data_IF_386024047236
#
_entry.id   IF_386024047236
#
_cell.length_a   1.000
_cell.length_b   1.000
_cell.length_c   1.000
_cell.angle_alpha   90.00
_cell.angle_beta   90.00
_cell.angle_gamma   90.00
#
_symmetry.space_group_name_H-M   'P 1'
#
loop_
_entity.id
_entity.type
_entity.pdbx_description
1 polymer ?
#
# COMPACT_ATOMS: atom_id res chain seq x y z
N UNK A 1 -34.72 -10.17 -4.17
CA UNK A 1 -34.63 -9.30 -3.03
C UNK A 1 -33.27 -10.03 -1.70
N UNK A 2 -32.34 -8.31 -2.12
CA UNK A 2 -31.03 -8.86 -1.50
C UNK A 2 -31.66 -8.41 0.07
N UNK A 3 -31.34 -9.49 0.68
CA UNK A 3 -31.22 -9.58 2.30
C UNK A 3 -30.24 -8.22 3.13
N UNK A 4 -30.80 -7.41 3.36
CA UNK A 4 -30.24 -5.96 3.75
C UNK A 4 -30.11 -6.37 5.28
N UNK A 5 -30.56 -7.53 6.19
CA UNK A 5 -30.39 -7.76 7.30
C UNK A 5 -29.15 -8.27 7.65
N UNK A 6 -28.17 -8.99 7.25
CA UNK A 6 -26.69 -8.40 7.97
C UNK A 6 -25.84 -7.73 7.85
N UNK A 7 -25.67 -7.18 8.56
CA UNK A 7 -24.09 -6.02 8.65
C UNK A 7 -23.25 -6.69 8.36
N UNK A 8 -23.05 -6.63 6.70
CA UNK A 8 -21.59 -6.83 6.33
C UNK A 8 -20.65 -6.12 7.42
N UNK A 9 -19.55 -6.36 8.75
CA UNK A 9 -18.50 -6.32 9.02
C UNK A 9 -17.34 -5.85 8.42
N UNK A 10 -17.81 -5.51 7.21
CA UNK A 10 -15.87 -5.55 6.31
C UNK A 10 -16.23 -4.48 5.27
N UNK A 11 -17.18 -4.10 4.92
CA UNK A 11 -17.50 -2.64 3.73
C UNK A 11 -17.94 -1.83 4.43
N UNK A 12 -16.90 -0.98 3.96
CA UNK A 12 -17.30 0.79 4.56
C UNK A 12 -18.48 1.35 3.34
N UNK A 13 -18.81 1.82 4.28
CA UNK A 13 -20.03 2.50 3.56
C UNK A 13 -19.86 3.47 2.91
N UNK A 14 -20.33 3.40 1.57
CA UNK A 14 -19.93 5.05 0.98
C UNK A 14 -20.46 6.15 1.09
N UNK A 15 -19.57 7.10 1.57
CA UNK A 15 -20.54 8.36 2.03
C UNK A 15 -20.45 9.14 1.14
N UNK A 16 -22.21 9.42 0.23
CA UNK A 16 -21.64 10.31 -0.88
C UNK A 16 -20.85 11.77 -0.39
N UNK A 17 -20.65 12.46 -0.83
CA UNK A 17 -20.31 13.42 -0.87
C UNK A 17 -21.23 14.51 -1.88
N UNK A 18 -22.30 15.38 -1.61
CA UNK A 18 -22.55 16.02 -2.69
C UNK A 18 -21.72 16.88 -3.33
N UNK A 19 -20.95 17.63 -3.01
CA UNK A 19 -20.03 18.33 -3.56
C UNK A 19 -19.12 17.68 -4.50
N UNK A 20 -18.80 16.04 -4.32
CA UNK A 20 -18.29 15.55 -5.18
C UNK A 20 -19.42 14.73 -6.54
N UNK A 21 -20.95 14.63 -6.27
CA UNK A 21 -21.50 14.19 -6.99
C UNK A 21 -21.99 15.17 -7.71
N UNK A 22 -21.71 16.31 -7.66
CA UNK A 22 -22.02 17.64 -8.55
C UNK A 22 -21.32 17.90 -9.25
N UNK A 23 -19.73 17.59 -9.03
CA UNK A 23 -19.04 17.59 -10.45
C UNK A 23 -19.49 16.18 -11.70
N UNK A 24 -19.70 15.26 -11.27
CA UNK A 24 -20.24 14.23 -12.09
C UNK A 24 -20.60 14.24 -13.12
N UNK A 25 -21.74 15.06 -13.57
CA UNK A 25 -22.49 15.33 -14.71
C UNK A 25 -21.70 15.70 -15.82
N UNK A 26 -20.65 16.77 -15.57
CA UNK A 26 -19.55 18.00 -16.06
C UNK A 26 -17.93 17.05 -16.75
N UNK A 27 -18.24 15.77 -16.41
CA UNK A 27 -16.72 14.80 -16.64
C UNK A 27 -17.05 14.62 -17.38
N UNK A 28 -15.80 15.52 -18.72
CA UNK A 28 -15.86 15.26 -20.69
C UNK A 28 -15.01 13.72 -20.64
N UNK A 29 -15.84 12.70 -20.33
CA UNK A 29 -15.15 11.36 -20.90
C UNK A 29 -14.68 11.33 -22.22
N UNK A 30 -14.44 12.33 -23.23
CA UNK A 30 -14.08 11.73 -24.31
C UNK A 30 -12.03 11.63 -24.00
N UNK A 31 -11.90 12.16 -22.56
CA UNK A 31 -10.89 12.31 -22.26
C UNK A 31 -10.09 11.03 -21.21
N UNK A 32 -10.89 9.88 -21.13
CA UNK A 32 -10.38 8.61 -21.16
C UNK A 32 -9.75 8.11 -21.64
N UNK A 33 -9.40 8.14 -22.99
CA UNK A 33 -8.76 7.26 -24.26
C UNK A 33 -7.68 8.37 -24.11
N UNK A 34 -7.06 9.42 -23.73
CA UNK A 34 -6.18 10.41 -23.36
C UNK A 34 -4.90 10.09 -22.17
N UNK A 35 -3.90 9.35 -23.06
CA UNK A 35 -2.48 8.90 -22.15
C UNK A 35 -2.30 9.92 -21.42
N UNK A 36 -2.19 11.16 -21.66
CA UNK A 36 -1.79 12.58 -20.47
C UNK A 36 -1.91 13.13 -19.78
N UNK A 37 -3.69 12.07 -19.36
CA UNK A 37 -4.51 12.57 -18.35
C UNK A 37 -3.91 11.95 -17.33
N UNK A 38 -3.58 10.71 -17.66
CA UNK A 38 -3.00 9.33 -16.36
C UNK A 38 -1.95 9.75 -15.86
N UNK A 39 -1.01 10.05 -16.65
CA UNK A 39 -0.20 10.80 -16.18
C UNK A 39 -0.30 12.23 -15.27
N UNK A 40 -0.72 13.21 -15.45
CA UNK A 40 -1.03 14.42 -14.96
C UNK A 40 -2.05 13.96 -13.54
N UNK A 41 -3.19 12.96 -13.55
CA UNK A 41 -3.64 12.65 -12.61
C UNK A 41 -2.19 12.09 -11.58
N UNK A 42 -1.30 10.93 -12.30
CA UNK A 42 -0.67 10.51 -11.06
C UNK A 42 0.36 11.69 -10.33
N UNK A 43 0.65 12.78 -11.37
CA UNK A 43 1.49 13.87 -10.87
C UNK A 43 0.94 14.55 -9.48
N UNK A 44 -0.45 15.41 -9.95
CA UNK A 44 -1.65 15.58 -9.05
C UNK A 44 -2.12 14.43 -7.77
N UNK A 45 -2.08 13.54 -7.62
CA UNK A 45 -2.01 12.58 -6.66
C UNK A 45 -1.00 12.27 -5.89
N UNK A 46 0.71 12.36 -6.60
CA UNK A 46 1.52 12.10 -5.61
C UNK A 46 1.95 13.33 -5.07
N UNK A 47 1.61 15.03 -6.02
CA UNK A 47 1.70 15.93 -5.06
C UNK A 47 1.08 16.20 -3.99
N UNK A 48 -0.51 15.39 -4.08
CA UNK A 48 -1.52 15.60 -2.71
C UNK A 48 -1.29 15.01 -1.96
N UNK A 49 -0.36 13.72 -1.96
CA UNK A 49 0.04 12.40 -0.79
C UNK A 49 1.27 13.40 -0.60
N UNK A 50 2.39 14.42 -0.68
CA UNK A 50 3.37 14.98 -0.39
C UNK A 50 2.81 16.55 0.26
N UNK A 51 1.40 16.95 0.05
CA UNK A 51 0.93 18.10 0.99
C UNK A 51 0.06 17.85 1.92
N UNK A 52 0.21 16.83 2.38
CA UNK A 52 -0.52 16.13 3.86
C UNK A 52 0.38 16.85 4.98
N UNK A 53 -1.10 17.59 5.35
CA UNK A 53 -0.52 18.58 7.12
C UNK A 53 -0.82 16.97 8.12
N UNK A 54 -1.43 16.09 8.12
CA UNK A 54 -1.47 15.24 9.56
C UNK A 54 -0.53 13.93 9.33
N UNK A 55 0.16 13.98 8.34
CA UNK A 55 1.62 12.96 8.35
C UNK A 55 2.66 13.41 7.52
N UNK A 56 3.86 13.21 7.88
CA UNK A 56 5.11 13.42 7.11
C UNK A 56 5.50 12.18 6.55
N UNK A 57 5.67 12.41 5.26
CA UNK A 57 6.37 11.40 4.33
C UNK A 57 7.63 11.94 3.70
N UNK A 58 8.62 11.39 3.75
CA UNK A 58 9.75 11.51 3.01
C UNK A 58 10.16 10.13 2.22
N UNK A 59 11.07 10.82 1.12
CA UNK A 59 11.92 9.37 0.25
C UNK A 59 10.75 9.07 -0.88
N UNK A 60 9.57 9.85 -1.06
CA UNK A 60 9.02 9.20 -2.61
C UNK A 60 9.54 9.43 -3.84
N UNK A 61 9.99 10.93 -3.41
CA UNK A 61 10.26 11.17 -4.90
C UNK A 61 11.88 10.30 -5.04
N UNK A 62 12.63 9.34 -4.29
CA UNK A 62 13.42 8.29 -5.39
C UNK A 62 12.92 6.84 -6.13
N UNK A 63 11.46 6.83 -6.01
CA UNK A 63 10.70 5.82 -7.05
C UNK A 63 10.26 7.19 -8.12
N UNK A 64 11.28 6.26 -9.18
CA UNK A 64 11.06 6.90 -10.28
C UNK A 64 9.91 6.79 -11.42
N UNK A 65 9.01 5.56 -11.08
CA UNK A 65 7.82 5.11 -11.68
C UNK A 65 7.03 5.29 -10.89
N UNK A 66 5.72 5.83 -11.37
CA UNK A 66 4.62 5.45 -10.65
C UNK A 66 3.10 4.75 -11.77
N UNK A 67 2.86 4.07 -11.52
CA UNK A 67 1.43 3.85 -12.33
C UNK A 67 0.29 3.31 -11.43
N UNK A 68 -0.99 3.31 -12.19
CA UNK A 68 -2.00 2.96 -11.88
C UNK A 68 -1.96 1.26 -11.57
N UNK A 69 -2.81 0.22 -10.42
CA UNK A 69 -2.54 -0.95 -10.42
C UNK A 69 -4.56 -0.89 -10.12
N UNK A 70 -5.26 -1.85 -10.35
CA UNK A 70 -6.06 -2.83 -9.78
C UNK A 70 -6.47 -2.98 -8.31
N UNK A 71 -5.87 -1.95 -8.02
CA UNK A 71 -5.86 -2.09 -6.41
C UNK A 71 -4.51 -2.69 -5.42
N UNK A 72 -4.00 -2.61 -4.61
CA UNK A 72 -2.78 -2.82 -4.06
C UNK A 72 -2.71 -5.04 -3.63
N UNK A 73 -3.24 -4.90 -3.97
CA UNK A 73 -3.31 -6.63 -4.30
C UNK A 73 -3.10 -6.73 -5.60
N UNK A 74 -2.85 -6.16 -6.45
CA UNK A 74 -2.67 -6.41 -8.25
C UNK A 74 -0.63 -6.45 -7.49
N UNK A 75 -0.56 -5.39 -6.78
CA UNK A 75 1.19 -4.84 -6.57
C UNK A 75 1.67 -5.90 -5.84
N UNK A 76 1.01 -6.61 -4.82
CA UNK A 76 1.25 -7.77 -4.01
C UNK A 76 1.58 -8.70 -4.61
N UNK A 77 0.81 -9.01 -6.16
CA UNK A 77 0.97 -10.31 -6.61
C UNK A 77 2.12 -10.31 -7.38
N UNK A 78 2.15 -8.90 -7.99
CA UNK A 78 3.28 -8.70 -8.83
C UNK A 78 4.82 -8.72 -7.72
N UNK A 79 4.74 -8.68 -6.49
CA UNK A 79 6.28 -8.86 -6.20
C UNK A 79 6.24 -9.99 -5.51
N UNK A 80 5.36 -10.67 -5.53
CA UNK A 80 5.01 -12.47 -4.83
C UNK A 80 5.62 -13.27 -5.99
N UNK A 81 4.88 -12.93 -7.48
CA UNK A 81 5.98 -13.62 -8.80
C UNK A 81 7.57 -12.95 -8.80
N UNK A 82 7.65 -11.89 -8.42
CA UNK A 82 9.15 -11.40 -8.56
C UNK A 82 9.83 -12.03 -7.48
N UNK A 83 9.42 -12.19 -6.88
CA UNK A 83 10.33 -12.83 -5.92
C UNK A 83 10.01 -13.57 -5.13
N UNK A 84 9.14 -14.97 -6.22
CA UNK A 84 8.60 -16.54 -5.42
C UNK A 84 9.44 -17.02 -5.32
N UNK A 85 11.42 -17.29 -5.67
CA UNK A 85 11.75 -17.79 -5.07
C UNK A 85 12.79 -17.54 -3.85
N UNK A 86 12.02 -16.55 -2.65
CA UNK A 86 12.81 -15.80 -1.36
C UNK A 86 11.59 -16.47 -0.53
N UNK A 87 11.57 -15.83 0.76
CA UNK A 87 11.00 -16.82 1.64
C UNK A 87 10.28 -15.42 2.03
N UNK A 88 8.83 -15.36 2.21
CA UNK A 88 7.85 -13.68 2.54
C UNK A 88 8.04 -13.82 3.86
N UNK A 89 8.53 -12.43 4.38
CA UNK A 89 8.23 -12.35 5.67
C UNK A 89 6.70 -11.11 6.04
N UNK A 90 6.29 -11.20 6.59
CA UNK A 90 5.25 -10.43 7.45
C UNK A 90 5.27 -10.24 9.02
N UNK A 91 4.93 -8.86 9.51
CA UNK A 91 4.40 -9.02 10.66
C UNK A 91 2.91 -9.62 11.39
N UNK A 92 3.47 -10.80 12.74
CA UNK A 92 1.88 -10.94 13.27
C UNK A 92 0.81 -9.93 13.48
N UNK A 93 0.03 -10.06 12.22
CA UNK A 93 -1.66 -8.73 12.30
C UNK A 93 -1.50 -8.19 11.32
N UNK A 94 -0.09 -8.71 9.98
CA UNK A 94 -0.61 -7.86 8.70
C UNK A 94 -1.76 -8.18 7.45
N UNK A 95 -1.84 -7.48 6.98
CA UNK A 95 -3.48 -8.02 6.45
C UNK A 95 -3.58 -9.24 5.64
N UNK A 96 -4.70 -9.99 5.83
CA UNK A 96 -5.24 -11.17 5.89
C UNK A 96 -4.93 -11.80 4.60
N UNK A 97 -4.79 -10.93 3.37
CA UNK A 97 -4.57 -11.51 2.07
C UNK A 97 -3.34 -11.88 1.85
N UNK A 98 -2.12 -11.56 2.40
CA UNK A 98 -1.03 -12.25 2.67
C UNK A 98 -0.72 -13.68 2.57
N UNK A 99 -1.05 -13.94 4.29
CA UNK A 99 -1.37 -15.67 4.85
C UNK A 99 -2.79 -16.05 3.94
N UNK A 100 -3.36 -15.71 3.18
CA UNK A 100 -4.21 -16.51 1.50
C UNK A 100 -3.34 -16.92 0.79
N UNK A 101 -2.24 -15.85 0.10
CA UNK A 101 -1.51 -16.20 -0.98
C UNK A 101 -0.44 -16.79 -0.87
N UNK A 102 0.33 -17.03 0.48
CA UNK A 102 1.36 -17.96 0.96
C UNK A 102 0.76 -19.28 0.84
N UNK A 103 -0.78 -19.47 1.37
CA UNK A 103 -1.35 -20.56 1.95
C UNK A 103 -1.13 -21.17 -0.30
N UNK A 104 -0.54 -20.84 -1.08
CA UNK A 104 -0.76 -21.01 -2.57
C UNK A 104 0.53 -21.83 -2.99
N UNK A 105 1.14 -21.91 -1.76
CA UNK A 105 2.62 -22.49 -2.30
C UNK A 105 3.88 -22.09 -2.20
N UNK A 106 3.76 -20.69 -1.54
CA UNK A 106 4.60 -19.50 -1.46
C UNK A 106 5.56 -19.90 -0.17
N UNK A 107 7.10 -19.75 0.14
CA UNK A 107 7.55 -20.06 1.24
C UNK A 107 7.08 -18.78 2.13
N UNK A 108 6.79 -18.75 3.11
CA UNK A 108 6.87 -17.69 4.63
C UNK A 108 7.10 -18.17 5.76
N UNK A 109 7.12 -16.90 6.36
CA UNK A 109 7.20 -16.84 8.03
C UNK A 109 7.01 -15.64 8.38
N UNK A 110 6.36 -15.76 9.83
CA UNK A 110 6.65 -13.91 10.75
C UNK A 110 7.78 -13.61 10.64
N UNK A 111 7.85 -12.58 10.86
CA UNK A 111 9.41 -11.75 11.22
C UNK A 111 9.67 -12.00 12.44
N UNK A 112 8.79 -12.07 13.54
CA UNK A 112 8.49 -12.49 15.06
C UNK A 112 9.54 -13.71 14.79
N UNK A 113 9.36 -14.85 13.77
CA UNK A 113 9.71 -16.53 14.17
C UNK A 113 11.23 -16.19 14.53
N UNK A 114 11.58 -15.83 13.33
CA UNK A 114 13.52 -15.57 13.24
C UNK A 114 13.74 -14.76 12.83
N UNK A 115 15.51 -14.10 12.86
CA UNK A 115 16.34 -13.52 11.99
C UNK A 115 15.65 -13.46 10.96
N UNK A 116 16.00 -12.02 10.21
CA UNK A 116 15.89 -11.78 8.70
C UNK A 116 17.63 -12.46 8.03
N UNK A 117 16.75 -12.80 7.23
CA UNK A 117 17.96 -13.50 6.02
C UNK A 117 17.98 -13.10 4.57
N UNK A 118 19.04 -13.18 3.71
CA UNK A 118 19.64 -12.84 2.66
C UNK A 118 18.29 -13.18 1.61
N UNK A 119 18.03 -14.15 2.24
CA UNK A 119 16.70 -14.78 1.35
C UNK A 119 15.54 -14.85 1.17
N UNK A 120 15.16 -13.52 1.92
CA UNK A 120 13.88 -13.13 2.49
C UNK A 120 13.34 -11.85 1.40
N UNK A 121 11.91 -11.81 1.64
CA UNK A 121 11.41 -10.56 0.91
C UNK A 121 10.79 -10.16 1.63
N UNK A 122 10.20 -8.99 1.79
CA UNK A 122 9.57 -8.35 2.85
C UNK A 122 7.77 -7.46 2.92
N UNK A 123 6.91 -7.80 3.49
CA UNK A 123 5.78 -6.73 2.84
C UNK A 123 5.94 -6.05 3.76
N UNK A 124 5.59 -4.95 4.36
CA UNK A 124 5.02 -4.40 5.41
C UNK A 124 4.06 -3.34 5.19
N UNK A 125 3.02 -2.88 6.04
CA UNK A 125 2.10 -1.72 5.99
C UNK A 125 2.23 -0.94 6.83
N UNK A 126 2.11 0.53 6.36
CA UNK A 126 2.61 1.51 7.07
C UNK A 126 1.24 2.80 6.41
N UNK A 127 0.49 3.17 7.56
CA UNK A 127 0.13 2.43 9.10
C UNK A 127 -0.29 0.55 9.17
N UNK A 128 0.29 0.09 9.82
CA UNK A 128 0.49 -1.66 10.28
C UNK A 128 -1.37 -1.72 10.13
N UNK A 129 -1.34 -2.81 9.20
CA UNK A 129 -3.19 -3.22 9.47
C UNK A 129 -3.23 -3.74 10.54
N UNK A 130 -3.16 -3.94 11.68
CA UNK A 130 -3.96 -4.29 12.83
C UNK A 130 -3.83 -3.07 13.88
N UNK A 131 -2.85 -2.41 13.90
CA UNK A 131 -3.42 -1.23 14.88
C UNK A 131 -3.93 0.33 14.28
N UNK A 132 -3.20 0.56 13.29
CA UNK A 132 -3.53 2.06 12.34
C UNK A 132 -1.84 2.77 13.23
N UNK A 133 -0.73 2.50 13.41
CA UNK A 133 0.22 3.20 13.92
C UNK A 133 1.49 2.38 13.05
N UNK A 134 2.50 3.29 12.84
CA UNK A 134 3.61 2.71 12.82
C UNK A 134 4.57 1.67 13.73
N UNK A 135 4.42 0.73 13.19
CA UNK A 135 4.77 -0.84 14.20
C UNK A 135 6.36 -1.12 14.06
N UNK A 136 7.44 -1.13 14.95
CA UNK A 136 8.51 -1.15 14.32
C UNK A 136 9.64 -1.69 12.92
N UNK A 137 8.71 -0.80 12.16
CA UNK A 137 9.04 -0.70 10.73
C UNK A 137 10.37 -0.24 10.38
N UNK A 138 10.93 1.02 11.27
CA UNK A 138 12.35 1.67 11.33
C UNK A 138 13.64 0.14 11.28
N UNK A 139 13.29 -0.20 12.26
CA UNK A 139 14.55 -1.02 12.70
C UNK A 139 14.44 -2.47 11.61
N UNK A 140 13.54 -2.71 11.17
CA UNK A 140 13.20 -3.94 10.13
C UNK A 140 13.94 -3.47 8.75
N UNK A 141 13.41 -1.99 8.54
CA UNK A 141 13.97 -1.44 7.16
C UNK A 141 15.36 -1.30 7.26
N UNK A 142 16.29 -0.85 8.12
CA UNK A 142 17.27 -0.81 8.67
C UNK A 142 18.35 -2.30 8.69
N UNK A 143 17.43 -3.55 9.03
CA UNK A 143 17.94 -4.53 8.64
C UNK A 143 17.82 -5.03 7.50
N UNK A 144 17.06 -4.85 6.88
CA UNK A 144 16.68 -5.55 5.69
C UNK A 144 17.37 -4.72 4.54
N UNK A 145 17.97 -3.33 4.60
CA UNK A 145 18.89 -2.58 3.96
C UNK A 145 20.13 -3.56 4.02
N UNK A 146 21.00 -3.62 5.32
CA UNK A 146 22.35 -3.92 5.68
C UNK A 146 22.26 -5.43 4.82
N UNK A 147 21.20 -6.31 4.45
CA UNK A 147 21.06 -7.64 3.82
C UNK A 147 20.55 -7.35 2.03
N UNK A 148 20.33 -6.28 2.04
CA UNK A 148 19.97 -6.09 0.34
C UNK A 148 18.64 -7.08 0.18
N UNK A 149 17.39 -6.86 1.15
CA UNK A 149 16.56 -7.50 1.36
C UNK A 149 15.35 -6.71 0.34
N UNK A 150 14.77 -7.16 -0.58
CA UNK A 150 13.44 -7.01 -1.17
C UNK A 150 12.44 -6.63 -0.20
N UNK A 151 12.08 -5.23 -0.01
CA UNK A 151 10.62 -4.86 0.82
C UNK A 151 9.73 -3.91 -0.35
N UNK A 152 8.46 -4.45 -0.16
CA UNK A 152 7.16 -3.78 -0.75
C UNK A 152 6.85 -3.04 0.84
N UNK A 153 6.05 -1.78 0.36
CA UNK A 153 5.23 -1.34 1.76
C UNK A 153 4.13 -0.85 1.46
N UNK A 154 3.08 -1.18 2.18
CA UNK A 154 1.64 -0.83 1.89
C UNK A 154 1.41 0.35 2.43
N UNK A 155 1.40 1.86 2.32
CA UNK A 155 0.67 2.77 2.22
C UNK A 155 -0.38 2.60 1.86
N UNK A 156 -1.29 1.63 1.99
CA UNK A 156 -3.19 1.71 1.56
C UNK A 156 -3.78 2.81 2.88
N UNK A 157 -3.55 2.72 3.82
CA UNK A 157 -4.35 3.91 4.76
C UNK A 157 -3.60 4.90 5.37
N UNK A 158 -2.68 5.09 4.40
CA UNK A 158 -1.79 6.22 5.09
C UNK A 158 -2.86 7.59 5.11
N UNK A 159 -3.19 7.69 3.93
CA UNK A 159 -4.93 8.90 3.98
C UNK A 159 -6.06 8.24 5.23
N UNK A 160 -6.06 7.11 5.81
CA UNK A 160 -6.95 7.61 6.82
C UNK A 160 -6.67 7.86 8.66
N UNK A 161 -5.28 7.72 8.74
CA UNK A 161 -4.23 7.78 9.61
C UNK A 161 -3.43 9.31 9.92
N UNK A 162 -3.60 9.60 11.08
CA UNK A 162 -2.36 10.54 11.45
C UNK A 162 -1.70 10.73 12.22
N UNK A 163 -0.76 11.62 12.17
CA UNK A 163 0.55 11.24 13.17
C UNK A 163 0.99 10.91 12.81
N UNK A 164 1.76 10.20 11.77
CA UNK A 164 2.47 9.75 11.15
C UNK A 164 3.72 10.00 10.56
N UNK A 165 4.91 9.27 10.82
CA UNK A 165 6.25 9.94 10.18
C UNK A 165 6.73 9.02 9.46
N UNK A 166 6.70 8.71 8.25
CA UNK A 166 7.35 7.54 7.23
C UNK A 166 8.44 7.93 6.39
N UNK A 167 9.04 7.40 6.51
CA UNK A 167 10.81 7.78 5.53
C UNK A 167 10.85 6.54 4.87
N UNK A 168 10.67 6.48 3.04
CA UNK A 168 10.85 5.69 2.00
C UNK A 168 11.99 5.41 1.71
N UNK A 169 13.22 6.41 1.98
CA UNK A 169 14.36 6.46 1.65
C UNK A 169 15.26 5.13 2.09
N UNK A 170 14.75 4.30 2.24
CA UNK A 170 15.86 3.02 2.75
C UNK A 170 15.89 2.39 1.28
N UNK A 171 17.11 2.11 1.21
CA UNK A 171 17.89 1.50 0.03
C UNK A 171 16.66 0.11 -0.54
N UNK A 172 16.36 -0.64 0.88
CA UNK A 172 15.85 -2.05 0.33
C UNK A 172 13.93 -1.88 -0.05
N UNK A 173 13.64 -0.79 0.07
CA UNK A 173 12.54 -0.65 -0.47
C UNK A 173 12.05 -0.40 -1.98
N UNK A 174 11.88 -1.27 -2.30
CA UNK A 174 11.71 -1.79 -4.11
C UNK A 174 10.30 -1.18 -4.71
N UNK A 175 9.22 -1.25 -3.73
CA UNK A 175 7.75 -0.88 -3.94
C UNK A 175 7.21 -0.15 -3.04
N UNK A 176 6.09 0.76 -3.44
CA UNK A 176 5.26 1.47 -2.51
C UNK A 176 3.87 1.56 -3.01
N UNK A 177 2.72 1.15 -2.54
CA UNK A 177 2.00 1.07 -2.81
C UNK A 177 0.74 2.22 -1.65
N UNK A 178 -0.27 3.16 -2.89
CA UNK A 178 -1.30 3.54 -2.15
C UNK A 178 -2.66 3.33 -2.44
N UNK A 179 -3.52 3.46 -1.39
CA UNK A 179 -5.24 3.39 -1.65
C UNK A 179 -5.87 4.39 -2.83
N UNK A 180 -5.90 4.73 -3.39
CA UNK A 180 -7.12 5.98 -3.73
C UNK A 180 -8.15 5.64 -2.43
N UNK A 181 -9.06 4.91 -3.22
CA UNK A 181 -10.30 4.74 -2.19
C UNK A 181 -10.25 4.90 -0.77
N UNK A 182 -9.04 4.80 -0.39
CA UNK A 182 -8.91 4.84 1.22
C UNK A 182 -8.20 6.54 1.17
N UNK A 183 -7.55 6.89 0.47
CA UNK A 183 -6.64 8.22 0.74
C UNK A 183 -7.66 9.87 0.70
N UNK A 184 -9.03 9.65 -0.44
CA UNK A 184 -9.92 10.49 -0.87
C UNK A 184 -11.18 10.08 0.35
#
# INVERSE_FOLDING_TARGET
>A
MINTKRPRFRQGKFIPDPTLLSFMPDIDLSLVNDDSVSDKYLDTYRSWILSTKNNSLSGLSSFPFAAFSQGTTEAFDKFYIRHSKRVFRVFRGEYAYHKIMFKSGLDWSFIEDSPLSKNDALIISIPFANSGNAYKYQEILKEASLLDIPVLVDCCWFGSCGDLDIDLAYPCIREVTFCLSKTF
#
